data_IF_160385716509
#
_entry.id   IF_160385716509
#
_cell.length_a   1.000
_cell.length_b   1.000
_cell.length_c   1.000
_cell.angle_alpha   90.00
_cell.angle_beta   90.00
_cell.angle_gamma   90.00
#
_symmetry.space_group_name_H-M   'P 1'
#
loop_
_entity.id
_entity.type
_entity.pdbx_description
1 polymer ?
#
# COMPACT_ATOMS: atom_id res chain seq x y z
N UNK A 1 -46.84 39.12 33.74
CA UNK A 1 -46.75 37.23 34.40
C UNK A 1 -45.90 36.86 33.23
N UNK A 2 -44.21 36.85 33.11
CA UNK A 2 -43.23 36.33 32.50
C UNK A 2 -43.26 35.03 32.86
N UNK A 3 -43.35 34.17 32.11
CA UNK A 3 -42.81 33.00 32.38
C UNK A 3 -41.39 33.11 31.72
N UNK A 4 -40.27 32.65 32.59
CA UNK A 4 -38.77 31.97 31.86
C UNK A 4 -39.22 30.36 31.43
N UNK A 5 -38.73 29.94 30.44
CA UNK A 5 -38.69 28.67 30.60
C UNK A 5 -37.02 28.36 30.47
N UNK A 6 -36.54 27.68 31.29
CA UNK A 6 -35.34 27.61 31.08
C UNK A 6 -34.62 26.35 30.37
N UNK A 7 -34.32 26.10 29.25
CA UNK A 7 -34.16 24.65 28.31
C UNK A 7 -32.77 24.13 29.47
N UNK A 8 -32.40 23.53 29.38
CA UNK A 8 -31.55 23.02 30.02
C UNK A 8 -31.16 21.35 28.96
N UNK A 9 -29.88 21.65 28.27
CA UNK A 9 -29.48 20.72 27.26
C UNK A 9 -28.58 20.24 28.22
N UNK A 10 -28.52 18.60 27.78
CA UNK A 10 -28.08 17.74 28.90
C UNK A 10 -26.81 17.25 27.34
N UNK A 11 -25.53 17.84 27.78
CA UNK A 11 -24.54 17.04 26.63
C UNK A 11 -24.18 15.78 27.29
N UNK A 12 -24.34 14.44 26.60
CA UNK A 12 -24.13 13.13 26.86
C UNK A 12 -22.72 12.99 25.60
N UNK A 13 -21.71 12.81 27.07
CA UNK A 13 -20.85 12.51 26.58
C UNK A 13 -19.96 10.79 26.15
N UNK A 14 -20.18 10.88 24.75
CA UNK A 14 -20.06 9.70 24.08
C UNK A 14 -18.48 9.68 24.49
N UNK A 15 -17.83 8.61 26.03
CA UNK A 15 -16.21 8.30 26.27
C UNK A 15 -16.18 7.52 24.71
N UNK A 16 -15.73 7.52 23.67
CA UNK A 16 -15.32 6.43 23.12
C UNK A 16 -14.10 5.56 23.24
N UNK A 17 -14.48 4.57 23.78
CA UNK A 17 -13.33 3.60 24.58
C UNK A 17 -12.72 2.88 23.21
N UNK A 18 -11.17 3.09 23.31
CA UNK A 18 -11.09 2.55 22.70
C UNK A 18 -10.43 1.07 22.82
N UNK A 19 -11.23 0.53 22.38
CA UNK A 19 -10.91 -1.58 22.50
C UNK A 19 -9.33 -1.54 21.93
N UNK A 20 -8.37 -1.35 22.56
CA UNK A 20 -6.84 -1.64 21.92
C UNK A 20 -7.32 -3.28 21.46
N UNK A 21 -7.10 -3.70 20.25
CA UNK A 21 -6.70 -5.01 19.45
C UNK A 21 -6.14 -5.94 20.60
N UNK A 22 -6.93 -6.97 20.92
CA UNK A 22 -5.99 -8.16 22.04
C UNK A 22 -4.82 -8.22 21.56
N UNK A 23 -3.79 -8.43 22.35
CA UNK A 23 -2.45 -8.94 22.18
C UNK A 23 -2.48 -10.35 21.38
N UNK A 24 -2.49 -10.67 20.13
CA UNK A 24 -2.46 -12.10 19.88
C UNK A 24 -1.39 -12.91 20.34
N UNK A 25 -1.64 -13.94 21.20
CA UNK A 25 -0.71 -14.62 22.21
C UNK A 25 -0.97 -15.75 21.52
N UNK A 26 -1.01 -16.11 20.25
CA UNK A 26 -1.27 -17.67 19.92
C UNK A 26 0.43 -17.88 18.86
N UNK A 27 1.23 -18.42 19.87
CA UNK A 27 2.19 -19.06 19.57
C UNK A 27 2.14 -20.22 17.89
N UNK A 28 1.86 -19.53 16.93
CA UNK A 28 2.74 -20.06 15.91
C UNK A 28 3.69 -20.82 15.77
N UNK A 29 3.82 -22.22 15.94
CA UNK A 29 5.02 -23.10 16.29
C UNK A 29 5.83 -22.36 15.06
N UNK A 30 7.33 -22.06 15.17
CA UNK A 30 8.20 -21.32 14.09
C UNK A 30 8.46 -22.16 12.63
N UNK A 31 6.92 -21.70 12.19
CA UNK A 31 7.89 -21.81 10.24
C UNK A 31 9.19 -20.97 10.15
N UNK A 32 9.94 -21.40 9.80
CA UNK A 32 10.96 -20.75 9.33
C UNK A 32 11.11 -19.46 8.69
N UNK A 33 11.54 -18.85 8.19
CA UNK A 33 12.00 -17.47 7.48
C UNK A 33 11.08 -17.82 5.78
N UNK A 34 10.38 -16.86 5.43
CA UNK A 34 10.01 -17.20 4.28
C UNK A 34 11.21 -16.67 3.27
N UNK A 35 11.70 -17.56 2.33
CA UNK A 35 12.78 -17.79 1.48
C UNK A 35 12.00 -17.02 -0.11
N UNK A 36 13.27 -15.90 -0.16
CA UNK A 36 12.51 -15.06 -1.23
C UNK A 36 13.75 -15.39 -2.22
N UNK A 37 13.64 -15.26 -3.24
CA UNK A 37 15.16 -15.42 -4.55
C UNK A 37 15.02 -13.71 -4.32
N UNK A 38 16.49 -13.55 -4.72
CA UNK A 38 17.49 -12.28 -4.76
C UNK A 38 17.27 -11.53 -5.87
N UNK A 39 16.75 -12.11 -6.53
CA UNK A 39 16.27 -11.49 -8.01
C UNK A 39 14.50 -10.61 -8.25
N UNK A 40 14.19 -10.71 -7.34
CA UNK A 40 12.96 -9.81 -6.45
C UNK A 40 14.04 -8.60 -6.56
N UNK A 41 15.12 -8.48 -6.11
CA UNK A 41 15.23 -7.06 -5.89
C UNK A 41 15.99 -6.43 -7.38
N UNK A 42 16.09 -7.19 -8.71
CA UNK A 42 16.51 -7.09 -9.62
C UNK A 42 15.15 -6.55 -10.86
N UNK A 43 14.96 -4.83 -10.71
CA UNK A 43 14.13 -4.33 -11.16
C UNK A 43 14.48 -3.92 -12.25
N UNK A 44 16.17 -3.49 -12.72
CA UNK A 44 16.31 -2.67 -13.81
C UNK A 44 16.11 -3.48 -15.06
N UNK A 45 16.16 -5.05 -15.01
CA UNK A 45 15.71 -5.30 -16.52
C UNK A 45 14.13 -5.69 -16.22
N UNK A 46 13.50 -5.18 -15.82
CA UNK A 46 11.74 -5.19 -15.73
C UNK A 46 11.38 -3.77 -16.65
N UNK A 47 11.02 -4.43 -17.49
CA UNK A 47 10.10 -2.90 -18.46
C UNK A 47 9.42 -1.98 -16.93
N UNK A 48 9.46 -0.98 -17.59
CA UNK A 48 8.08 -0.29 -16.97
C UNK A 48 6.78 0.22 -17.93
N UNK A 49 6.05 0.15 -16.89
CA UNK A 49 4.78 -0.38 -17.82
C UNK A 49 3.64 0.88 -17.61
N UNK A 50 3.56 2.00 -17.99
CA UNK A 50 2.33 2.72 -18.04
C UNK A 50 1.41 2.50 -17.35
N UNK A 51 0.91 3.13 -16.41
CA UNK A 51 -0.75 2.89 -16.00
C UNK A 51 -1.36 3.85 -16.23
N UNK A 52 -1.90 4.01 -17.21
CA UNK A 52 -2.69 4.99 -17.91
C UNK A 52 -3.88 4.87 -18.47
N UNK A 53 -5.14 5.49 -18.30
CA UNK A 53 -6.57 5.20 -18.31
C UNK A 53 -7.95 6.99 -18.15
N UNK A 54 -8.66 6.74 -19.06
CA UNK A 54 -9.53 7.49 -18.81
C UNK A 54 -10.20 7.61 -17.75
N UNK A 55 -10.98 6.82 -17.31
CA UNK A 55 -11.87 6.75 -15.57
C UNK A 55 -11.22 7.12 -14.73
N UNK A 56 -11.70 7.04 -13.68
CA UNK A 56 -11.55 7.82 -11.90
C UNK A 56 -10.68 6.12 -11.61
N UNK A 57 -9.34 6.38 -11.08
CA UNK A 57 -8.38 5.69 -10.67
C UNK A 57 -7.95 4.58 -10.96
N UNK A 58 -7.86 4.70 -12.55
CA UNK A 58 -6.78 3.96 -13.21
C UNK A 58 -5.40 4.51 -13.85
N UNK A 59 -5.66 5.35 -13.44
CA UNK A 59 -4.05 6.09 -13.44
C UNK A 59 -2.95 6.34 -12.04
N UNK A 60 -2.38 5.65 -12.57
CA UNK A 60 -1.03 5.83 -10.96
C UNK A 60 0.76 5.03 -11.67
N UNK A 61 1.33 5.22 -10.97
CA UNK A 61 2.82 4.91 -11.42
C UNK A 61 3.43 3.99 -10.03
N UNK A 62 3.81 2.74 -10.82
CA UNK A 62 4.58 1.85 -10.37
C UNK A 62 6.10 1.55 -10.53
N UNK A 63 6.75 0.95 -9.67
CA UNK A 63 8.07 0.09 -9.98
C UNK A 63 7.69 -1.25 -10.33
N UNK A 64 7.70 -2.06 -11.66
CA UNK A 64 7.03 -3.02 -10.99
C UNK A 64 8.28 -4.47 -11.08
N UNK A 65 7.90 -5.36 -10.43
CA UNK A 65 8.72 -6.41 -9.88
C UNK A 65 8.58 -7.56 -10.70
N UNK A 66 9.44 -8.46 -11.19
CA UNK A 66 9.22 -9.73 -12.20
C UNK A 66 8.68 -10.70 -11.48
N UNK A 67 7.09 -10.65 -11.64
CA UNK A 67 6.71 -11.50 -11.31
C UNK A 67 6.74 -12.88 -11.16
N UNK A 68 7.82 -14.27 -12.47
CA UNK A 68 8.11 -14.90 -12.38
C UNK A 68 8.91 -15.27 -10.61
N UNK A 69 9.47 -13.88 -9.92
CA UNK A 69 9.69 -14.69 -8.67
C UNK A 69 9.24 -14.46 -7.66
N UNK A 70 7.96 -13.28 -7.71
CA UNK A 70 6.71 -13.31 -6.94
C UNK A 70 5.80 -14.68 -6.50
N UNK A 71 5.86 -15.74 -7.88
CA UNK A 71 4.49 -16.31 -7.73
C UNK A 71 4.99 -18.18 -6.55
N UNK A 72 6.30 -18.07 -6.69
CA UNK A 72 6.56 -18.65 -6.02
C UNK A 72 5.96 -18.77 -4.27
N UNK A 73 5.98 -17.75 -4.28
CA UNK A 73 5.93 -16.84 -2.66
C UNK A 73 4.45 -16.56 -2.53
N UNK A 74 4.28 -16.55 -2.91
CA UNK A 74 2.25 -16.42 -3.72
C UNK A 74 2.04 -17.56 -3.01
N UNK A 75 2.57 -18.54 -3.88
CA UNK A 75 1.80 -19.91 -3.99
C UNK A 75 2.13 -20.59 -2.58
N UNK A 76 3.47 -20.57 -2.12
CA UNK A 76 3.76 -20.99 -0.36
C UNK A 76 3.00 -20.00 0.21
N UNK A 77 2.33 -18.89 0.22
CA UNK A 77 2.18 -17.96 1.53
C UNK A 77 0.31 -18.46 1.26
N UNK A 78 -0.23 -18.41 -0.15
CA UNK A 78 -1.60 -18.71 -0.31
C UNK A 78 -1.77 -20.56 0.23
N UNK A 79 -1.18 -21.54 0.05
CA UNK A 79 -1.31 -22.71 0.41
C UNK A 79 -1.05 -23.18 1.90
N UNK A 80 -0.32 -21.94 2.84
CA UNK A 80 0.00 -22.08 4.27
C UNK A 80 -1.61 -21.56 4.89
N UNK A 81 -1.54 -23.11 5.67
CA UNK A 81 -3.36 -22.93 6.12
C UNK A 81 -3.50 -21.04 7.05
N UNK A 82 -2.51 -20.87 7.90
CA UNK A 82 -2.52 -20.18 9.10
C UNK A 82 -2.56 -18.68 8.32
N UNK A 83 -2.04 -18.53 6.93
CA UNK A 83 -2.50 -17.31 5.89
C UNK A 83 -3.02 -17.57 4.96
N UNK A 84 -2.64 -18.25 3.20
CA UNK A 84 -4.14 -17.97 2.87
C UNK A 84 -4.95 -19.16 2.54
N UNK A 85 -4.92 -20.20 3.37
CA UNK A 85 -5.64 -21.64 3.05
C UNK A 85 -6.33 -21.65 1.98
N UNK A 86 -5.74 -21.28 0.41
CA UNK A 86 -6.07 -21.49 -0.76
C UNK A 86 -7.01 -20.58 -1.15
N UNK A 87 -7.39 -19.87 -0.79
CA UNK A 87 -8.46 -18.73 -0.45
C UNK A 87 -7.71 -17.12 -1.62
N UNK A 88 -6.61 -16.79 -1.48
CA UNK A 88 -6.06 -15.77 -2.32
C UNK A 88 -6.07 -15.90 -3.53
N UNK A 89 -6.51 -14.58 -4.02
CA UNK A 89 -6.23 -14.46 -5.79
C UNK A 89 -4.76 -13.68 -5.69
N UNK A 90 -4.52 -13.55 -6.41
CA UNK A 90 -3.36 -13.09 -7.38
C UNK A 90 -3.69 -12.13 -8.51
N UNK A 91 -3.32 -11.18 -9.29
CA UNK A 91 -3.47 -10.49 -10.33
C UNK A 91 -2.84 -11.19 -11.50
N UNK A 92 -1.08 -12.04 -11.04
CA UNK A 92 -0.58 -12.22 -11.91
C UNK A 92 0.38 -11.35 -12.05
N UNK A 93 0.95 -10.50 -11.85
CA UNK A 93 1.65 -9.27 -11.92
C UNK A 93 2.40 -8.84 -10.04
N UNK A 94 3.09 -8.08 -10.58
CA UNK A 94 3.78 -7.57 -8.93
C UNK A 94 4.47 -6.11 -9.12
N UNK A 95 4.25 -5.44 -8.10
CA UNK A 95 5.04 -4.02 -7.85
C UNK A 95 4.51 -3.61 -6.75
N UNK A 96 5.51 -1.86 -6.67
CA UNK A 96 5.13 -1.46 -5.39
C UNK A 96 4.65 -0.05 -6.54
N UNK A 97 3.24 0.21 -5.91
CA UNK A 97 2.46 1.19 -6.19
C UNK A 97 3.33 2.52 -5.49
N UNK A 98 3.65 3.45 -6.29
CA UNK A 98 4.74 4.84 -6.28
C UNK A 98 3.69 5.93 -5.91
N UNK A 99 3.12 6.11 -7.22
CA UNK A 99 2.15 7.15 -6.91
C UNK A 99 0.65 6.41 -6.96
N UNK A 100 -0.45 6.49 -5.87
CA UNK A 100 -2.03 5.86 -6.01
C UNK A 100 -2.51 6.32 -6.82
N UNK A 101 -3.75 5.54 -7.23
CA UNK A 101 -4.85 6.31 -7.92
C UNK A 101 -5.37 7.11 -7.14
N UNK A 102 -5.87 7.44 -5.98
CA UNK A 102 -6.26 8.28 -4.71
C UNK A 102 -5.43 9.49 -4.93
N UNK A 103 -3.90 9.09 -5.04
CA UNK A 103 -2.85 10.61 -5.03
C UNK A 103 -3.01 11.20 -5.94
N UNK A 104 -3.14 10.63 -7.43
CA UNK A 104 -3.31 11.01 -9.16
C UNK A 104 -4.63 11.79 -8.57
N UNK A 105 -5.75 11.16 -8.50
CA UNK A 105 -6.70 11.71 -9.23
C UNK A 105 -7.49 12.87 -8.44
N UNK A 106 -7.24 12.97 -6.88
CA UNK A 106 -7.35 13.63 -6.25
C UNK A 106 -6.78 14.43 -5.51
N UNK A 107 -5.40 14.65 -5.72
CA UNK A 107 -4.37 15.57 -5.81
C UNK A 107 -3.41 16.15 -6.66
N UNK A 108 -2.35 15.29 -7.34
CA UNK A 108 -1.75 16.04 -8.64
C UNK A 108 -2.71 15.99 -9.65
N UNK A 109 -3.57 15.48 -10.42
CA UNK A 109 -4.14 16.05 -11.15
C UNK A 109 -5.21 16.91 -11.15
N UNK A 110 -5.74 17.85 -9.43
CA UNK A 110 -6.35 19.13 -9.57
C UNK A 110 -5.44 20.35 -10.17
N UNK A 111 -3.93 20.23 -10.33
CA UNK A 111 -2.86 21.60 -10.00
C UNK A 111 -2.70 21.04 -11.63
N UNK A 112 -3.59 20.29 -12.46
CA UNK A 112 -3.00 20.30 -14.22
C UNK A 112 -1.58 19.03 -14.32
N UNK A 113 -1.05 18.38 -12.99
CA UNK A 113 -0.45 17.40 -13.61
C UNK A 113 -0.80 15.99 -14.19
N UNK A 114 -0.20 16.04 -15.57
CA UNK A 114 -0.64 14.69 -16.08
C UNK A 114 0.06 13.34 -16.04
N UNK A 115 -0.40 12.10 -16.17
CA UNK A 115 0.04 10.83 -15.79
C UNK A 115 1.16 10.84 -16.53
N UNK A 116 0.91 11.62 -17.90
CA UNK A 116 2.25 11.58 -18.41
C UNK A 116 3.59 12.36 -18.42
N UNK A 117 3.30 13.76 -17.30
CA UNK A 117 4.63 13.59 -16.67
C UNK A 117 5.22 13.06 -15.39
N UNK A 118 4.31 12.22 -15.01
CA UNK A 118 4.46 11.33 -13.84
C UNK A 118 5.64 10.09 -14.77
N UNK A 119 5.33 9.80 -15.81
CA UNK A 119 5.48 8.42 -16.09
C UNK A 119 6.47 8.64 -17.08
N UNK A 120 7.17 10.14 -17.64
CA UNK A 120 7.96 10.99 -18.00
C UNK A 120 9.22 11.21 -16.96
N UNK A 121 9.22 11.37 -15.65
CA UNK A 121 10.04 11.85 -14.50
C UNK A 121 10.38 9.94 -14.33
N UNK A 122 9.64 9.43 -13.92
CA UNK A 122 10.23 7.73 -13.93
C UNK A 122 10.60 6.83 -14.87
N UNK A 123 10.72 7.40 -16.00
CA UNK A 123 10.99 6.62 -17.44
C UNK A 123 12.53 6.95 -17.42
N UNK A 124 12.99 8.69 -17.22
CA UNK A 124 14.05 9.00 -17.31
C UNK A 124 15.02 8.00 -16.94
N UNK A 125 16.02 8.05 -18.07
CA UNK A 125 17.19 7.25 -17.81
C UNK A 125 16.66 5.77 -17.09
N UNK A 126 15.55 4.94 -17.79
CA UNK A 126 15.48 3.75 -16.56
C UNK A 126 15.39 4.34 -15.30
N UNK A 127 14.73 5.29 -14.39
CA UNK A 127 15.14 5.74 -13.26
C UNK A 127 14.27 4.89 -11.99
N UNK A 128 13.31 4.98 -12.26
CA UNK A 128 12.47 4.01 -11.11
C UNK A 128 12.32 2.35 -11.47
N UNK A 129 13.09 2.26 -12.13
CA UNK A 129 13.29 0.88 -12.32
C UNK A 129 14.42 0.19 -11.92
N UNK A 130 15.27 1.27 -11.75
CA UNK A 130 16.94 1.14 -11.07
C UNK A 130 16.26 1.57 -9.86
N UNK A 131 15.61 2.01 -9.10
CA UNK A 131 15.57 2.35 -7.97
C UNK A 131 15.76 1.51 -6.74
N UNK A 132 16.63 1.49 -5.71
CA UNK A 132 16.80 0.43 -4.70
C UNK A 132 15.84 0.84 -3.75
N UNK A 133 15.65 -0.87 -3.09
CA UNK A 133 15.35 -1.27 -1.78
C UNK A 133 14.91 -2.57 -1.78
N UNK A 134 15.07 -2.90 -0.40
CA UNK A 134 15.05 -3.88 0.45
C UNK A 134 13.33 -4.93 0.71
N UNK A 135 14.02 -5.95 1.12
CA UNK A 135 12.31 -6.87 1.86
C UNK A 135 12.45 -6.49 3.45
N UNK A 136 11.56 -6.35 3.96
CA UNK A 136 11.53 -6.12 4.88
C UNK A 136 11.24 -7.45 5.74
N UNK A 137 9.63 -7.74 5.71
CA UNK A 137 9.24 -8.74 6.32
C UNK A 137 7.81 -9.21 5.07
N UNK A 138 7.43 -10.38 5.38
CA UNK A 138 6.20 -10.55 5.02
C UNK A 138 4.95 -10.39 6.19
N UNK A 139 4.06 -9.24 5.21
CA UNK A 139 2.97 -8.77 5.75
C UNK A 139 1.62 -9.31 5.96
N UNK A 140 0.85 -9.25 6.91
CA UNK A 140 -0.74 -8.95 6.86
C UNK A 140 -1.84 -8.26 7.53
N UNK A 141 -2.40 -8.04 6.58
CA UNK A 141 -3.73 -6.96 7.29
C UNK A 141 -4.90 -7.71 7.06
N UNK A 142 -6.10 -7.40 8.05
CA UNK A 142 -7.31 -7.96 7.83
C UNK A 142 -8.04 -7.22 8.24
N UNK A 143 -9.37 -6.94 8.06
CA UNK A 143 -10.33 -6.12 8.42
C UNK A 143 -11.74 -6.86 7.55
N UNK A 144 -13.10 -6.87 8.32
CA UNK A 144 -14.35 -7.00 7.86
C UNK A 144 -14.48 -5.72 7.42
N UNK A 145 -15.50 -5.47 6.33
CA UNK A 145 -15.68 -4.26 5.44
C UNK A 145 -17.16 -4.14 5.69
N UNK A 146 -17.09 -3.13 6.03
CA UNK A 146 -19.02 -2.44 6.63
C UNK A 146 -19.22 -2.20 5.06
N UNK A 147 -20.89 -2.42 4.23
CA UNK A 147 -21.84 -2.91 5.25
C UNK A 147 -21.90 -3.98 5.53
N UNK A 148 -21.34 -5.04 4.51
CA UNK A 148 -21.51 -6.67 4.05
C UNK A 148 -20.69 -7.44 4.79
N UNK A 149 -20.20 -6.80 6.01
CA UNK A 149 -20.13 -7.82 6.75
C UNK A 149 -18.80 -8.78 6.08
N UNK A 150 -17.75 -8.67 5.09
CA UNK A 150 -17.27 -9.62 4.30
C UNK A 150 -15.84 -9.51 4.62
N UNK A 151 -15.45 -10.73 5.28
CA UNK A 151 -13.77 -10.76 6.02
C UNK A 151 -13.02 -10.74 4.31
N UNK A 152 -11.98 -9.83 4.75
CA UNK A 152 -11.00 -9.44 4.02
C UNK A 152 -9.78 -9.80 4.54
N UNK A 153 -8.74 -10.13 3.58
CA UNK A 153 -7.44 -10.08 4.22
C UNK A 153 -6.37 -9.81 2.82
N UNK A 154 -5.44 -9.73 2.93
CA UNK A 154 -4.19 -8.81 1.54
C UNK A 154 -2.98 -9.39 2.88
N UNK A 155 -2.43 -10.25 1.83
CA UNK A 155 -0.48 -10.78 2.56
C UNK A 155 0.13 -9.70 1.05
N UNK A 156 1.41 -9.36 1.62
CA UNK A 156 2.29 -8.59 1.15
C UNK A 156 3.88 -8.75 1.31
N UNK A 157 4.85 -7.91 0.82
CA UNK A 157 6.00 -7.64 1.05
C UNK A 157 6.08 -6.65 1.60
N UNK A 158 6.42 -6.30 2.75
CA UNK A 158 7.02 -4.70 3.49
C UNK A 158 8.19 -4.14 3.01
N UNK A 159 8.20 -3.10 2.50
CA UNK A 159 9.65 -2.68 1.25
C UNK A 159 10.53 -1.87 2.64
N UNK A 160 11.70 -1.93 2.69
CA UNK A 160 12.43 -0.96 3.30
C UNK A 160 13.41 -0.13 2.80
N UNK A 161 14.51 0.81 3.24
CA UNK A 161 16.15 1.48 1.97
C UNK A 161 15.27 1.69 0.60
N UNK A 162 14.50 2.67 0.83
CA UNK A 162 13.59 2.92 -0.31
C UNK A 162 14.46 4.34 -1.25
N UNK A 163 14.93 4.34 -0.61
CA UNK A 163 15.39 6.01 -0.71
C UNK A 163 15.37 7.05 -2.01
N UNK A 164 15.41 5.90 -3.09
CA UNK A 164 14.96 6.13 -4.54
C UNK A 164 13.98 6.32 -5.19
N UNK A 165 13.11 5.33 -4.16
CA UNK A 165 12.05 5.85 -4.53
C UNK A 165 11.10 7.25 -4.09
N UNK A 166 11.28 7.37 -2.79
CA UNK A 166 11.77 8.52 -2.08
C UNK A 166 11.81 9.95 -3.18
N UNK A 167 13.01 9.98 -3.69
CA UNK A 167 13.28 11.05 -4.42
C UNK A 167 12.93 11.37 -5.60
N UNK A 168 12.30 10.09 -6.08
CA UNK A 168 11.35 10.26 -7.35
C UNK A 168 10.08 11.20 -6.71
N UNK A 169 9.24 10.43 -5.59
CA UNK A 169 8.10 11.34 -4.99
C UNK A 169 8.53 13.03 -4.76
N UNK A 170 9.97 12.85 -4.10
CA UNK A 170 10.03 14.20 -4.34
C UNK A 170 10.15 14.99 -5.16
N UNK A 171 10.86 14.62 -6.40
CA UNK A 171 10.80 15.43 -7.52
C UNK A 171 9.05 15.91 -8.22
N UNK A 172 8.04 14.73 -8.08
CA UNK A 172 6.80 14.87 -8.21
C UNK A 172 6.02 15.96 -7.13
N UNK A 173 6.85 16.15 -5.86
CA UNK A 173 6.23 17.04 -4.98
C UNK A 173 6.50 18.27 -5.31
N UNK A 174 8.35 18.51 -6.08
CA UNK A 174 8.51 19.93 -6.73
C UNK A 174 7.50 20.22 -7.74
N UNK A 175 7.21 19.37 -8.67
CA UNK A 175 6.73 19.66 -9.68
C UNK A 175 4.70 19.85 -9.14
N UNK A 176 4.16 19.28 -7.98
CA UNK A 176 3.00 19.57 -7.58
C UNK A 176 3.27 20.95 -7.17
N UNK A 177 3.81 21.59 -6.24
CA UNK A 177 4.16 22.50 -5.83
C UNK A 177 4.25 23.72 -6.82
N UNK A 178 5.00 23.65 -7.99
CA UNK A 178 5.52 24.31 -8.76
C UNK A 178 4.63 24.61 -9.64
N UNK A 179 3.45 23.58 -10.04
CA UNK A 179 1.73 23.77 -10.75
C UNK A 179 0.91 24.51 -9.64
N UNK A 180 1.42 24.88 -8.36
CA UNK A 180 0.18 25.57 -7.25
C UNK A 180 -0.31 24.88 -6.85
N UNK A 181 0.22 23.86 -6.51
CA UNK A 181 -0.48 22.78 -5.69
C UNK A 181 -0.03 22.91 -3.87
N UNK A 182 -1.28 22.77 -2.38
CA UNK A 182 -1.26 22.83 -1.53
C UNK A 182 0.24 22.11 -0.88
N UNK A 183 1.34 22.22 -0.44
CA UNK A 183 1.94 21.11 -0.21
C UNK A 183 1.62 20.10 1.07
N UNK A 184 0.52 20.46 2.16
CA UNK A 184 0.20 20.02 2.59
C UNK A 184 -0.81 18.44 2.38
N UNK A 185 -1.20 18.14 1.11
CA UNK A 185 -1.75 17.62 0.14
C UNK A 185 -0.90 16.62 -0.07
N UNK A 186 0.08 16.76 -0.47
CA UNK A 186 1.00 15.54 -0.74
C UNK A 186 2.21 15.83 -0.22
N UNK A 187 2.87 14.52 0.90
CA UNK A 187 3.89 14.27 1.76
C UNK A 187 4.57 13.04 0.45
N UNK A 188 5.70 13.24 0.04
CA UNK A 188 6.95 12.72 -0.43
C UNK A 188 7.03 11.36 0.41
N UNK A 189 7.26 11.08 1.60
CA UNK A 189 7.58 10.53 2.79
C UNK A 189 6.45 10.12 3.06
N UNK A 190 5.33 10.41 3.08
CA UNK A 190 4.10 9.87 3.52
C UNK A 190 3.51 8.40 2.36
N UNK A 191 4.52 7.56 3.05
CA UNK A 191 4.57 6.96 1.82
C UNK A 191 4.32 5.15 2.96
N UNK A 192 3.79 4.42 2.17
CA UNK A 192 4.14 2.47 2.94
C UNK A 192 4.59 1.69 1.62
N UNK A 193 5.46 1.57 1.02
CA UNK A 193 5.62 0.40 -0.09
C UNK A 193 5.75 -0.56 0.47
N UNK A 194 5.02 -1.35 -0.16
CA UNK A 194 5.11 -2.82 -0.57
C UNK A 194 4.32 -3.39 -1.71
N UNK A 195 4.52 -4.92 -1.45
CA UNK A 195 4.43 -5.79 -3.04
C UNK A 195 3.32 -6.67 -2.59
N UNK A 196 1.57 -6.26 -3.06
CA UNK A 196 1.06 -7.59 -2.95
C UNK A 196 0.95 -8.67 -3.24
N UNK A 197 0.81 -9.66 -2.68
CA UNK A 197 1.11 -11.15 -3.05
C UNK A 197 -0.36 -11.30 -3.42
N UNK A 198 -1.35 -11.06 -2.48
CA UNK A 198 -2.41 -11.68 -3.10
C UNK A 198 -3.53 -11.44 -2.06
N UNK A 199 -4.70 -11.25 -2.26
CA UNK A 199 -5.71 -10.94 -1.13
C UNK A 199 -6.82 -11.42 -1.26
N UNK A 200 -8.14 -11.70 -0.80
CA UNK A 200 -8.75 -12.46 -0.25
C UNK A 200 -10.31 -12.38 -1.40
N UNK A 201 -10.81 -11.15 -1.81
CA UNK A 201 -11.36 -10.99 -2.28
C UNK A 201 -11.24 -9.17 -3.55
N UNK A 202 -11.08 -8.49 -2.69
CA UNK A 202 -10.14 -7.37 -3.01
C UNK A 202 -8.65 -6.61 -2.06
N UNK A 203 -8.42 -6.06 -2.51
CA UNK A 203 -6.95 -5.20 -1.99
C UNK A 203 -7.42 -4.65 -1.00
N UNK A 204 -6.71 -3.90 0.30
CA UNK A 204 -7.33 -3.40 1.37
C UNK A 204 -6.48 -1.78 1.09
N UNK A 205 -7.27 -0.81 1.43
CA UNK A 205 -6.25 0.48 1.35
C UNK A 205 -6.61 1.23 2.52
N UNK A 206 -6.21 2.36 2.71
CA UNK A 206 -6.27 3.57 3.76
C UNK A 206 -7.96 3.86 3.89
N UNK A 207 -8.36 3.68 2.67
CA UNK A 207 -10.11 4.10 3.38
C UNK A 207 -10.58 2.69 3.91
N UNK A 208 -10.07 1.75 3.82
CA UNK A 208 -10.49 1.09 4.76
C UNK A 208 -9.70 0.98 6.52
N UNK A 209 -9.57 2.17 6.37
CA UNK A 209 -8.85 2.15 8.15
C UNK A 209 -7.06 1.28 8.08
N UNK A 210 -6.83 0.32 7.07
CA UNK A 210 -5.90 -0.76 6.95
C UNK A 210 -4.33 0.49 6.24
N UNK A 211 -3.86 0.27 7.47
CA UNK A 211 -1.96 0.37 6.99
C UNK A 211 -0.96 -0.73 6.59
N UNK A 212 -0.56 -0.57 5.81
CA UNK A 212 0.67 -1.54 4.96
C UNK A 212 1.73 -1.38 5.67
N UNK A 213 2.07 -0.98 6.52
CA UNK A 213 3.98 -0.39 6.58
C UNK A 213 3.89 -1.80 8.06
N UNK A 214 5.34 -1.40 8.57
CA UNK A 214 5.92 -2.43 9.49
C UNK A 214 4.81 -2.96 10.56
N UNK A 215 3.66 -2.13 10.75
CA UNK A 215 2.23 -2.82 11.86
C UNK A 215 2.01 -4.07 11.40
N UNK A 216 2.15 -4.37 9.88
CA UNK A 216 1.16 -5.54 9.47
C UNK A 216 3.08 -6.80 9.25
N UNK A 217 3.61 -6.65 9.99
CA UNK A 217 4.69 -7.39 9.28
C UNK A 217 4.40 -8.89 10.48
N UNK A 218 4.54 -9.69 9.82
CA UNK A 218 3.58 -11.15 10.65
C UNK A 218 5.28 -12.64 10.37
N UNK A 219 5.90 -12.08 9.85
CA UNK A 219 7.16 -13.06 9.56
C UNK A 219 8.29 -12.44 8.79
N UNK A 220 9.52 -13.04 9.42
CA UNK A 220 10.88 -12.38 9.09
C UNK A 220 10.71 -13.52 7.55
N UNK A 221 11.63 -12.56 6.66
CA UNK A 221 11.96 -13.30 5.11
C UNK A 221 13.26 -13.48 5.07
N UNK A 222 13.99 -14.15 4.33
CA UNK A 222 15.16 -14.28 4.19
C UNK A 222 15.47 -14.72 2.92
N UNK A 223 16.53 -13.55 1.90
CA UNK A 223 16.51 -13.16 0.45
C UNK A 223 18.19 -14.49 0.59
N UNK A 224 17.47 -15.45 -0.66
CA UNK A 224 18.69 -16.27 -1.30
C UNK A 224 18.88 -15.83 -2.94
#
# INVERSE_FOLDING_TARGET
MRIATTLFATLALVASTVIAAPENKHGHKNNGPIVINKKVLKTSSVPFIPHTGTALFTNWVGLNVDYKYIQPIFQKVNTTASLGNGTLISRGESHITIITPPEYDTILSKVGMTIHELNALATKNNRLQRAHFDIECLGRVQTVTQPDNVFQQSVQLIVKNYKDIVAYRTDVFKLFVKKGGNPALFAAENFQPHITLGFKNRDLFVEDGIFKGKNACIHKVQLK
#
